data_IF_126481791334
#
_entry.id   IF_126481791334
#
_cell.length_a   1.000
_cell.length_b   1.000
_cell.length_c   1.000
_cell.angle_alpha   90.00
_cell.angle_beta   90.00
_cell.angle_gamma   90.00
#
_symmetry.space_group_name_H-M   'P 1'
#
loop_
_entity.id
_entity.type
_entity.pdbx_description
1 polymer ?
#
# COMPACT_ATOMS: atom_id res chain seq x y z
N UNK A 1 9.92 11.31 7.90
CA UNK A 1 10.92 11.37 6.67
C UNK A 1 9.78 11.98 5.28
N UNK A 2 9.24 12.04 4.09
CA UNK A 2 8.46 12.68 3.21
C UNK A 2 7.48 11.48 2.77
N UNK A 3 6.16 12.42 2.30
CA UNK A 3 5.75 11.76 1.77
C UNK A 3 5.25 10.49 0.61
N UNK A 4 6.67 11.35 0.14
CA UNK A 4 6.98 10.23 -1.12
C UNK A 4 7.88 9.23 -0.87
N UNK A 5 8.49 9.07 0.52
CA UNK A 5 8.93 8.12 1.15
C UNK A 5 7.87 7.11 1.81
N UNK A 6 7.04 7.56 2.23
CA UNK A 6 6.12 6.39 2.52
C UNK A 6 5.52 6.18 1.73
N UNK A 7 4.86 6.43 0.38
CA UNK A 7 4.27 6.07 -1.00
C UNK A 7 5.13 4.79 -0.97
N UNK A 8 6.81 4.83 -1.12
CA UNK A 8 7.52 4.00 -2.01
C UNK A 8 7.85 3.02 -0.78
N UNK A 9 7.62 2.98 0.96
CA UNK A 9 7.47 2.08 1.85
C UNK A 9 5.93 1.10 1.72
N UNK A 10 5.59 1.81 1.35
CA UNK A 10 3.91 1.08 0.93
C UNK A 10 3.92 -0.09 -0.01
N UNK A 11 4.53 0.50 -1.39
CA UNK A 11 4.86 -0.51 -2.54
C UNK A 11 5.51 -1.03 -2.16
N UNK A 12 6.62 -1.05 -1.72
CA UNK A 12 8.07 -2.04 -1.16
C UNK A 12 7.72 -3.15 -0.16
N UNK A 13 6.67 -2.54 0.79
CA UNK A 13 5.95 -3.60 1.92
C UNK A 13 4.84 -4.82 0.94
N UNK A 14 4.84 -4.55 0.06
CA UNK A 14 3.96 -5.45 -1.02
C UNK A 14 4.86 -6.09 -1.75
N UNK A 15 5.96 -5.81 -2.03
CA UNK A 15 6.97 -6.40 -2.58
C UNK A 15 8.31 -7.09 -2.25
N UNK A 16 8.61 -6.86 -0.71
CA UNK A 16 9.78 -6.92 0.26
C UNK A 16 9.20 -7.09 1.81
N UNK A 17 7.92 -7.73 1.83
CA UNK A 17 7.20 -7.62 3.20
C UNK A 17 8.29 -7.74 4.56
N UNK A 18 8.93 -8.75 4.50
CA UNK A 18 9.94 -9.28 5.22
C UNK A 18 10.82 -8.42 5.54
N UNK A 19 11.22 -7.04 4.77
CA UNK A 19 12.19 -6.13 5.37
C UNK A 19 11.24 -4.87 6.07
N UNK A 20 9.77 -4.75 6.07
CA UNK A 20 9.26 -4.17 6.77
C UNK A 20 8.42 -5.13 8.13
N UNK A 21 9.36 -5.94 8.70
CA UNK A 21 8.58 -6.84 10.10
C UNK A 21 7.39 -7.40 9.42
N UNK A 22 6.80 -7.33 8.18
CA UNK A 22 5.62 -8.20 7.55
C UNK A 22 5.79 -9.53 7.52
N UNK A 23 6.84 -10.23 8.08
CA UNK A 23 7.48 -11.93 7.62
C UNK A 23 6.23 -12.89 6.86
N UNK A 24 4.85 -12.51 7.84
CA UNK A 24 3.78 -13.49 7.17
C UNK A 24 3.60 -13.34 6.37
N UNK A 25 3.63 -12.03 5.65
CA UNK A 25 2.68 -11.31 4.21
C UNK A 25 3.67 -12.20 3.47
N UNK A 26 5.27 -12.46 3.41
CA UNK A 26 5.88 -13.17 1.96
C UNK A 26 5.75 -14.73 1.87
N UNK A 27 4.57 -15.56 2.84
CA UNK A 27 4.15 -16.46 1.89
C UNK A 27 3.06 -16.10 1.14
N UNK A 28 2.33 -14.67 1.68
CA UNK A 28 0.98 -14.39 1.18
C UNK A 28 0.90 -14.06 -0.07
N UNK A 29 1.82 -13.21 -0.74
CA UNK A 29 2.16 -12.28 -1.60
C UNK A 29 2.97 -12.95 -3.09
N UNK A 30 2.55 -13.46 -3.96
CA UNK A 30 3.13 -13.94 -5.26
C UNK A 30 3.94 -12.66 -5.86
N UNK A 31 2.97 -11.88 -5.94
CA UNK A 31 3.61 -10.45 -6.61
C UNK A 31 3.26 -9.42 -6.26
N UNK A 32 3.75 -8.76 -5.55
CA UNK A 32 3.51 -7.24 -5.32
C UNK A 32 3.06 -5.87 -6.36
N UNK A 33 2.48 -4.57 -5.58
CA UNK A 33 2.27 -3.62 -6.36
C UNK A 33 3.91 -3.35 -7.23
N UNK A 34 3.57 -2.94 -8.80
CA UNK A 34 4.52 -2.45 -9.50
C UNK A 34 5.08 -0.80 -9.39
N UNK A 35 5.70 -0.62 -9.79
CA UNK A 35 6.04 1.21 -10.00
C UNK A 35 5.30 2.00 -10.22
N UNK A 36 4.29 1.23 -10.73
CA UNK A 36 3.08 2.42 -11.03
C UNK A 36 2.33 2.78 -9.99
N UNK A 37 2.35 1.37 -9.19
CA UNK A 37 1.29 1.84 -8.06
C UNK A 37 1.72 3.25 -7.21
N UNK A 38 3.20 3.34 -7.22
CA UNK A 38 3.33 4.83 -6.25
C UNK A 38 3.34 5.93 -6.86
N UNK A 39 3.27 5.76 -8.62
CA UNK A 39 2.68 6.87 -8.86
C UNK A 39 1.37 7.39 -8.52
N UNK A 40 0.29 6.19 -8.91
CA UNK A 40 -1.22 6.57 -9.07
C UNK A 40 -1.59 7.35 -7.13
N UNK A 41 -0.64 6.31 -6.52
CA UNK A 41 -0.60 6.44 -4.84
C UNK A 41 -0.43 8.18 -4.57
N UNK A 42 0.32 8.62 -5.38
CA UNK A 42 0.98 10.19 -5.20
C UNK A 42 -0.23 10.89 -6.20
N UNK A 43 -0.28 10.68 -6.76
CA UNK A 43 -1.67 11.19 -7.60
C UNK A 43 -2.75 11.38 -7.12
N UNK A 44 -3.01 9.90 -6.70
CA UNK A 44 -4.73 9.89 -5.99
C UNK A 44 -4.45 10.66 -4.55
N UNK A 45 -3.65 11.01 -3.85
CA UNK A 45 -3.51 11.46 -2.87
C UNK A 45 -3.49 12.74 -2.88
N UNK A 46 -2.71 13.54 -4.28
CA UNK A 46 -3.23 14.95 -4.30
C UNK A 46 -4.67 15.29 -5.23
N UNK A 47 -5.27 14.12 -4.92
CA UNK A 47 -6.43 14.72 -5.77
C UNK A 47 -7.36 14.77 -5.04
N UNK A 48 -7.04 13.40 -3.65
CA UNK A 48 -7.93 13.64 -2.26
C UNK A 48 -7.34 14.94 -1.32
N UNK A 49 -6.37 15.50 -1.64
CA UNK A 49 -6.40 16.63 -0.69
C UNK A 49 -6.65 17.92 -1.46
N UNK A 50 -6.80 18.33 -2.83
CA UNK A 50 -7.24 19.00 -3.49
C UNK A 50 -9.01 19.13 -3.32
N UNK A 51 -9.51 17.96 -3.32
CA UNK A 51 -10.85 17.96 -3.12
C UNK A 51 -11.47 18.06 -1.33
N UNK A 52 -10.43 18.13 -1.14
CA UNK A 52 -10.75 18.51 0.69
C UNK A 52 -10.31 19.65 0.96
N UNK A 53 -10.08 20.49 -0.11
CA UNK A 53 -9.53 22.13 -0.29
C UNK A 53 -8.10 22.64 0.35
N UNK A 54 -7.05 21.21 0.58
CA UNK A 54 -5.94 21.49 0.56
C UNK A 54 -4.88 21.55 -0.12
N UNK A 55 -4.17 22.40 -0.20
CA UNK A 55 -2.76 22.55 -0.90
C UNK A 55 -1.93 21.40 -1.35
N UNK A 56 -1.96 20.47 -0.06
CA UNK A 56 -0.40 19.66 0.50
C UNK A 56 -1.02 18.68 0.66
N UNK A 57 0.14 17.41 0.84
CA UNK A 57 -0.84 16.03 0.81
C UNK A 57 -0.59 15.88 2.20
N UNK A 58 -1.17 15.16 3.28
CA UNK A 58 -1.05 14.34 4.43
C UNK A 58 -0.89 12.62 4.41
N UNK A 59 -0.28 12.02 5.44
CA UNK A 59 -0.53 10.64 5.41
C UNK A 59 -1.63 9.67 5.13
N UNK A 60 -2.61 10.55 5.95
CA UNK A 60 -4.44 10.17 5.73
C UNK A 60 -4.90 10.73 4.31
N UNK A 61 -4.23 11.33 3.27
CA UNK A 61 -4.30 11.13 2.29
C UNK A 61 -4.23 9.89 0.91
N UNK A 62 -2.95 9.16 1.40
CA UNK A 62 -2.28 8.36 0.65
C UNK A 62 -3.26 6.89 1.46
N UNK A 63 -3.20 7.07 2.69
CA UNK A 63 -4.29 5.64 3.14
C UNK A 63 -5.32 6.05 2.80
N UNK A 64 -6.33 6.92 2.53
CA UNK A 64 -7.58 6.61 1.61
C UNK A 64 -7.69 5.96 0.71
N UNK A 65 -6.80 6.57 -0.35
CA UNK A 65 -6.78 5.66 -1.79
C UNK A 65 -5.96 5.11 -1.59
N UNK A 66 -5.54 3.98 -1.35
CA UNK A 66 -4.73 2.83 -0.57
C UNK A 66 -5.22 1.57 -1.32
N UNK A 67 -6.63 1.44 -0.95
CA UNK A 67 -7.17 0.24 -1.26
C UNK A 67 -7.39 0.26 -2.82
N UNK A 68 -7.77 1.37 -3.38
CA UNK A 68 -8.30 1.43 -4.61
C UNK A 68 -7.24 1.25 -5.55
N UNK A 69 -5.77 1.75 -4.94
CA UNK A 69 -4.98 1.43 -6.21
C UNK A 69 -4.28 0.74 -5.88
N UNK A 70 -4.03 0.02 -4.63
CA UNK A 70 -3.13 -1.60 -4.63
C UNK A 70 -4.12 -2.76 -4.24
N UNK A 71 -5.28 -2.84 -4.29
CA UNK A 71 -6.22 -4.27 -4.08
C UNK A 71 -6.08 -5.17 -5.58
N UNK A 72 -5.56 -4.44 -6.58
CA UNK A 72 -5.89 -5.12 -8.02
C UNK A 72 -4.27 -5.51 -8.71
N UNK A 73 -3.33 -4.80 -7.45
CA UNK A 73 -1.95 -4.89 -8.10
C UNK A 73 -1.16 -5.79 -7.40
N UNK A 74 -1.97 -6.74 -6.34
CA UNK A 74 -1.66 -7.07 -5.51
C UNK A 74 -1.39 -9.02 -5.67
N UNK A 75 -1.19 -9.75 -6.18
CA UNK A 75 -1.37 -10.98 -6.56
C UNK A 75 -1.10 -11.65 -4.84
N UNK A 76 -2.06 -12.76 -5.44
CA UNK A 76 -1.89 -13.57 -3.25
C UNK A 76 -1.33 -15.54 -4.52
N UNK A 77 -0.48 -15.60 -3.02
CA UNK A 77 -0.24 -16.97 -3.66
C UNK A 77 -1.32 -17.80 -3.36
N UNK A 78 -1.14 -18.95 -3.80
CA UNK A 78 -2.34 -20.07 -3.48
C UNK A 78 -2.68 -20.18 -2.00
N UNK A 79 -1.34 -20.28 -1.70
CA UNK A 79 -1.33 -20.26 0.27
C UNK A 79 -2.18 -19.85 0.79
N UNK A 80 -1.86 -18.23 0.53
CA UNK A 80 -2.94 -16.77 0.36
C UNK A 80 -4.84 -16.85 0.24
N UNK A 81 -4.77 -18.17 -0.92
CA UNK A 81 -6.44 -18.21 -0.92
C UNK A 81 -6.79 -19.12 -0.56
N UNK A 82 -6.18 -20.49 -0.54
CA UNK A 82 -6.71 -21.81 0.51
C UNK A 82 -6.81 -21.33 2.24
N UNK A 83 -5.97 -19.86 2.58
CA UNK A 83 -6.85 -19.44 4.05
C UNK A 83 -7.60 -18.48 3.54
N UNK A 84 -8.28 -18.22 2.53
CA UNK A 84 -8.98 -17.32 2.50
C UNK A 84 -8.45 -15.44 2.66
N UNK A 85 -7.31 -15.28 2.65
CA UNK A 85 -6.66 -14.42 2.54
C UNK A 85 -7.39 -13.09 1.43
N UNK A 86 -7.89 -12.13 1.50
CA UNK A 86 -8.08 -10.98 0.25
C UNK A 86 -6.89 -9.55 0.43
N UNK A 87 -6.49 -9.17 -1.01
CA UNK A 87 -5.65 -8.54 -1.00
C UNK A 87 -5.99 -6.97 0.23
N UNK A 88 -7.16 -6.95 0.13
CA UNK A 88 -7.79 -6.33 1.17
C UNK A 88 -7.07 -6.04 2.85
N UNK A 89 -6.75 -7.29 2.92
CA UNK A 89 -6.19 -7.90 4.28
C UNK A 89 -4.68 -7.30 4.29
N UNK A 90 -4.46 -7.88 3.46
CA UNK A 90 -2.76 -7.30 3.17
C UNK A 90 -2.53 -5.89 3.09
N UNK A 91 -3.76 -5.16 2.26
CA UNK A 91 -3.21 -3.68 2.41
C UNK A 91 -3.71 -3.10 3.74
N UNK A 92 -4.19 -3.43 4.74
CA UNK A 92 -5.00 -3.02 5.95
C UNK A 92 -3.71 -3.53 6.95
N UNK A 93 -3.02 -4.45 6.90
CA UNK A 93 -1.57 -5.11 7.51
C UNK A 93 -0.60 -4.55 7.18
N UNK A 94 -0.55 -4.23 6.32
CA UNK A 94 0.65 -2.76 5.53
C UNK A 94 0.75 -1.88 5.94
N UNK A 95 -0.91 -1.11 6.15
CA UNK A 95 -1.08 0.36 6.64
C UNK A 95 -0.89 0.34 7.72
N UNK A 96 -1.27 -0.50 8.81
CA UNK A 96 -1.05 -0.36 10.06
C UNK A 96 0.24 -0.45 10.66
N UNK A 97 1.38 -1.12 9.83
CA UNK A 97 2.88 -1.49 9.93
C UNK A 97 3.59 -0.50 9.62
N UNK A 98 3.61 -0.08 8.27
CA UNK A 98 4.20 1.04 7.85
C UNK A 98 3.90 2.46 8.87
N UNK A 99 4.95 2.96 9.30
CA UNK A 99 5.34 4.53 9.81
C UNK A 99 4.87 5.22 8.72
N UNK A 100 3.44 6.05 9.80
CA UNK A 100 3.42 7.68 8.78
C UNK A 100 4.88 8.71 8.84
N UNK A 101 4.88 9.53 8.44
CA UNK A 101 5.81 10.59 8.54
C UNK A 101 5.39 11.39 9.21
#
# INVERSE_FOLDING_TARGET
ESIKDYILNLVRATRYPETMGLKSLTAMIEFGASPRGSIWLGKGAQAVAFLAGRGYVTPQDVKEIAFDVLRHRIILSYEAEAEQVFPEDIIARILDTVPVP
#
